data_IF_729559879113
#
_entry.id   IF_729559879113
#
_cell.length_a   1.000
_cell.length_b   1.000
_cell.length_c   1.000
_cell.angle_alpha   90.00
_cell.angle_beta   90.00
_cell.angle_gamma   90.00
#
_symmetry.space_group_name_H-M   'P 1'
#
loop_
_entity.id
_entity.type
_entity.pdbx_description
1 polymer ?
#
# COMPACT_ATOMS: atom_id res chain seq x y z
N UNK A 1 -28.32 57.69 13.60
CA UNK A 1 -27.40 56.68 13.32
C UNK A 1 -26.30 56.32 14.16
N UNK A 2 -26.43 54.99 14.33
CA UNK A 2 -25.46 54.51 15.53
C UNK A 2 -25.28 52.70 15.51
N UNK A 3 -23.85 52.49 14.87
CA UNK A 3 -23.76 50.93 14.54
C UNK A 3 -22.89 50.26 16.07
N UNK A 4 -23.21 49.45 16.51
CA UNK A 4 -22.67 49.09 18.05
C UNK A 4 -21.78 47.81 17.48
N UNK A 5 -20.33 48.10 18.29
CA UNK A 5 -19.13 48.19 18.27
C UNK A 5 -19.06 46.44 18.15
N UNK A 6 -17.99 46.20 17.30
CA UNK A 6 -17.34 44.60 17.16
C UNK A 6 -16.47 44.58 18.17
N UNK A 7 -16.60 44.36 19.60
CA UNK A 7 -15.36 44.02 20.97
C UNK A 7 -15.43 42.32 21.08
N UNK A 8 -16.38 41.76 20.99
CA UNK A 8 -15.98 40.48 21.40
C UNK A 8 -15.11 39.67 20.79
N UNK A 9 -15.31 39.55 19.08
CA UNK A 9 -14.26 38.52 18.89
C UNK A 9 -12.79 38.54 18.93
N UNK A 10 -11.95 39.40 19.20
CA UNK A 10 -10.50 39.90 19.64
C UNK A 10 -10.06 39.26 20.59
N UNK A 11 -10.73 39.21 22.26
CA UNK A 11 -10.52 38.25 22.93
C UNK A 11 -9.99 36.71 22.89
N UNK A 12 -11.17 36.31 22.24
CA UNK A 12 -11.76 34.64 21.90
C UNK A 12 -10.44 34.44 20.90
N UNK A 13 -10.06 35.09 20.04
CA UNK A 13 -8.84 34.40 18.93
C UNK A 13 -7.30 34.52 19.75
N UNK A 14 -7.24 35.24 20.56
CA UNK A 14 -5.83 35.13 21.03
C UNK A 14 -6.34 34.33 22.06
N UNK A 15 -6.78 33.97 22.85
CA UNK A 15 -6.96 32.47 23.68
C UNK A 15 -6.84 31.52 23.11
N UNK A 16 -7.47 31.28 21.99
CA UNK A 16 -7.41 30.09 21.55
C UNK A 16 -6.17 29.71 20.67
N UNK A 17 -5.05 31.33 20.12
CA UNK A 17 -3.79 30.69 19.80
C UNK A 17 -2.87 30.61 20.85
N UNK A 18 -3.23 31.06 22.17
CA UNK A 18 -2.29 30.81 23.45
C UNK A 18 -2.95 29.04 23.94
N UNK A 19 -3.72 28.62 23.70
CA UNK A 19 -4.15 27.15 23.67
C UNK A 19 -3.06 26.48 23.07
N UNK A 20 -3.26 26.57 21.50
CA UNK A 20 -2.75 26.05 20.48
C UNK A 20 -1.22 25.99 20.65
N UNK A 21 -0.69 27.17 21.25
CA UNK A 21 0.98 27.47 21.20
C UNK A 21 1.26 26.86 22.45
N UNK A 22 0.41 26.53 23.67
CA UNK A 22 0.77 25.56 24.48
C UNK A 22 0.61 24.13 24.31
N UNK A 23 0.03 23.89 23.93
CA UNK A 23 -0.26 22.51 23.72
C UNK A 23 0.78 22.03 22.44
N UNK A 24 1.52 22.88 21.58
CA UNK A 24 2.60 22.74 20.52
C UNK A 24 3.59 22.46 21.32
N UNK A 25 4.19 23.27 22.49
CA UNK A 25 4.95 23.10 23.63
C UNK A 25 4.90 21.97 24.09
N UNK A 26 4.00 21.73 24.82
CA UNK A 26 3.68 20.33 25.19
C UNK A 26 3.98 18.96 24.58
N UNK A 27 3.87 18.88 23.47
CA UNK A 27 4.26 18.06 21.71
C UNK A 27 5.51 18.24 21.73
N UNK A 28 6.10 19.49 21.67
CA UNK A 28 7.63 19.74 21.39
C UNK A 28 8.28 18.46 22.49
N UNK A 29 7.84 19.25 23.65
CA UNK A 29 8.75 17.91 24.93
C UNK A 29 8.28 16.77 24.83
N UNK A 30 7.50 16.25 24.90
CA UNK A 30 6.78 14.82 24.98
C UNK A 30 7.61 14.34 23.40
N UNK A 31 7.86 15.01 22.83
CA UNK A 31 9.03 14.50 21.45
C UNK A 31 10.12 14.45 21.89
N UNK A 32 10.82 15.18 22.63
CA UNK A 32 12.66 15.24 23.76
C UNK A 32 12.09 13.88 24.30
N UNK A 33 11.72 13.93 24.93
CA UNK A 33 10.78 12.11 25.87
C UNK A 33 11.02 11.02 24.97
N UNK A 34 10.19 10.90 24.14
CA UNK A 34 10.32 10.29 22.92
C UNK A 34 11.52 9.91 21.78
N UNK A 35 12.33 11.00 22.04
CA UNK A 35 13.64 10.21 21.45
C UNK A 35 14.93 9.71 22.28
N UNK A 36 14.60 10.03 23.84
CA UNK A 36 15.20 9.27 24.72
C UNK A 36 14.54 7.80 25.34
N UNK A 37 13.35 7.36 24.90
CA UNK A 37 12.99 6.95 24.68
C UNK A 37 11.93 6.37 26.15
N UNK A 38 11.83 7.49 26.93
CA UNK A 38 11.08 7.52 27.58
C UNK A 38 9.57 7.82 27.72
N UNK A 39 8.88 6.91 27.21
CA UNK A 39 7.42 6.73 26.83
C UNK A 39 6.68 7.26 27.63
N UNK A 40 6.88 6.75 29.01
CA UNK A 40 5.70 7.08 29.82
C UNK A 40 5.86 8.73 30.33
N UNK A 41 7.06 9.46 30.37
CA UNK A 41 6.94 10.48 30.28
C UNK A 41 6.70 11.39 29.20
N UNK A 42 6.57 10.86 28.30
CA UNK A 42 6.08 11.54 26.98
C UNK A 42 4.28 11.51 26.83
N UNK A 43 3.67 10.15 27.29
CA UNK A 43 2.44 9.72 27.60
C UNK A 43 1.78 11.27 28.46
N UNK A 44 2.60 11.40 29.09
CA UNK A 44 2.31 12.56 29.82
C UNK A 44 1.37 13.15 30.03
N UNK A 45 2.95 13.63 28.95
CA UNK A 45 2.90 15.32 28.27
C UNK A 45 1.97 15.40 26.83
N UNK A 46 1.51 14.15 26.62
CA UNK A 46 0.76 14.28 25.37
C UNK A 46 -0.62 14.13 25.40
N UNK A 47 -0.96 13.54 26.88
CA UNK A 47 -2.42 13.69 27.82
C UNK A 47 -2.78 15.01 28.05
N UNK A 48 -1.35 16.15 28.62
CA UNK A 48 -2.06 17.27 29.09
C UNK A 48 -1.95 17.74 27.75
N UNK A 49 -1.23 17.45 26.48
CA UNK A 49 -1.41 18.60 25.05
C UNK A 49 -3.02 18.28 24.82
N UNK A 50 -3.57 17.17 25.30
CA UNK A 50 -4.78 16.26 24.68
C UNK A 50 -6.50 17.28 25.69
N UNK A 51 -5.98 17.24 26.67
CA UNK A 51 -6.61 17.95 27.79
C UNK A 51 -6.36 19.76 27.14
N UNK A 52 -5.59 20.41 26.81
CA UNK A 52 -5.67 21.68 26.04
C UNK A 52 -6.62 21.41 24.98
N UNK A 53 -5.97 20.57 24.08
CA UNK A 53 -6.67 20.67 22.66
C UNK A 53 -6.94 18.96 21.76
N UNK A 54 -8.37 18.79 22.65
CA UNK A 54 -8.60 17.60 22.61
C UNK A 54 -8.75 16.77 20.72
N UNK A 55 -8.81 17.11 19.50
CA UNK A 55 -8.63 17.10 18.45
C UNK A 55 -7.15 17.83 17.76
N UNK A 56 -6.06 17.35 18.83
CA UNK A 56 -4.54 17.78 17.94
C UNK A 56 -4.47 16.29 17.39
N UNK A 57 -4.27 15.87 16.33
CA UNK A 57 -4.34 15.07 15.72
C UNK A 57 -2.70 14.82 15.90
N UNK A 58 -1.44 15.86 15.60
CA UNK A 58 -0.69 15.24 15.78
C UNK A 58 -0.51 14.68 17.40
N UNK A 59 -0.75 14.76 18.20
CA UNK A 59 -0.48 14.42 19.75
C UNK A 59 -1.07 13.00 19.80
N UNK A 60 -2.55 12.94 19.13
CA UNK A 60 -3.25 11.95 19.16
C UNK A 60 -2.13 10.96 18.79
N UNK A 61 -1.49 11.07 17.34
CA UNK A 61 -1.09 10.01 16.58
C UNK A 61 0.64 10.21 17.31
N UNK A 62 1.08 10.52 17.74
CA UNK A 62 2.26 10.76 18.78
C UNK A 62 2.00 9.74 19.81
N UNK A 63 0.99 9.66 20.70
CA UNK A 63 0.27 9.51 21.95
C UNK A 63 0.52 7.99 21.63
N UNK A 64 -0.81 7.38 20.53
CA UNK A 64 -0.76 5.96 19.97
C UNK A 64 0.30 5.38 19.57
N UNK A 65 1.45 6.11 19.21
CA UNK A 65 2.78 5.35 18.85
C UNK A 65 3.72 5.17 20.48
N UNK A 66 3.48 6.26 21.18
CA UNK A 66 3.97 5.98 22.70
C UNK A 66 2.84 4.58 23.41
N UNK A 67 1.62 4.40 23.52
CA UNK A 67 0.84 2.90 23.66
C UNK A 67 1.17 1.92 22.85
N UNK A 68 1.45 2.36 21.62
CA UNK A 68 2.60 1.03 20.82
C UNK A 68 3.76 0.61 21.38
N UNK A 69 4.72 1.13 22.42
CA UNK A 69 6.37 0.97 22.68
C UNK A 69 5.83 0.80 24.57
N UNK A 70 5.00 0.91 24.82
CA UNK A 70 4.61 0.51 25.82
C UNK A 70 3.59 -0.85 26.01
N UNK A 71 3.09 -1.44 25.19
CA UNK A 71 2.85 -3.04 24.48
C UNK A 71 1.26 -2.98 24.97
N UNK A 72 0.71 -1.47 24.56
CA UNK A 72 -0.60 -1.23 24.83
C UNK A 72 -1.72 -0.58 23.62
N UNK A 73 -1.48 -2.01 22.69
CA UNK A 73 -1.93 -1.77 21.36
C UNK A 73 -3.79 -1.69 21.14
N UNK A 74 -4.10 -1.69 22.07
CA UNK A 74 -5.75 -1.31 22.26
C UNK A 74 -6.13 0.40 22.19
N UNK A 75 -5.47 0.53 23.69
CA UNK A 75 -5.48 2.10 23.36
C UNK A 75 -4.67 2.83 22.20
N UNK A 76 -3.60 2.61 21.50
CA UNK A 76 -2.96 3.26 20.39
C UNK A 76 -3.96 3.18 19.21
N UNK A 77 -4.83 1.80 19.23
CA UNK A 77 -5.63 1.98 17.96
C UNK A 77 -7.35 2.97 18.23
N UNK A 78 -7.50 2.83 19.42
CA UNK A 78 -8.14 4.38 19.56
C UNK A 78 -8.13 6.03 19.28
N UNK A 79 -6.62 6.16 19.75
CA UNK A 79 -6.19 7.31 19.36
C UNK A 79 -6.24 7.32 17.85
N UNK A 80 -5.42 5.71 17.26
CA UNK A 80 -5.59 6.28 15.50
C UNK A 80 -6.52 6.72 15.06
N UNK A 81 -7.82 6.11 15.57
CA UNK A 81 -9.08 6.19 14.75
C UNK A 81 -9.92 7.24 15.14
N UNK A 82 -9.76 8.09 16.32
CA UNK A 82 -10.15 9.13 16.95
C UNK A 82 -8.93 10.51 15.49
N UNK A 83 -7.81 10.34 15.15
CA UNK A 83 -7.18 11.61 14.25
C UNK A 83 -7.79 10.82 12.86
N UNK A 84 -8.32 9.32 12.90
CA UNK A 84 -8.66 9.12 11.34
C UNK A 84 -10.18 9.73 11.09
N UNK A 85 -11.01 9.92 12.14
CA UNK A 85 -12.29 10.58 12.30
C UNK A 85 -11.81 11.99 12.02
N UNK A 86 -11.05 12.61 12.26
CA UNK A 86 -10.86 14.25 12.36
C UNK A 86 -10.10 14.49 10.78
N UNK A 87 -8.93 13.32 10.22
CA UNK A 87 -8.63 13.45 8.96
C UNK A 87 -8.38 12.04 8.23
N UNK A 88 -9.45 11.93 7.76
CA UNK A 88 -9.22 10.77 6.93
C UNK A 88 -7.75 9.82 6.13
N UNK A 89 -7.46 11.17 5.77
CA UNK A 89 -6.03 10.76 4.88
C UNK A 89 -5.32 10.84 5.25
N UNK A 90 -4.56 11.70 7.31
CA UNK A 90 -3.62 11.14 7.57
C UNK A 90 -3.01 10.07 7.75
N UNK A 91 -1.96 10.22 6.82
CA UNK A 91 -1.03 9.09 5.87
C UNK A 91 -0.48 8.46 7.78
N UNK A 92 0.27 9.65 8.84
CA UNK A 92 0.86 8.82 9.81
C UNK A 92 -0.71 8.30 11.09
N UNK A 93 -1.20 8.71 10.39
CA UNK A 93 -2.83 8.00 11.79
C UNK A 93 -3.08 6.54 10.79
N UNK A 94 -2.94 6.59 9.66
CA UNK A 94 -3.45 5.41 8.95
C UNK A 94 -1.91 4.06 9.25
N UNK A 95 -0.98 4.89 8.97
CA UNK A 95 0.15 3.75 9.83
C UNK A 95 0.39 3.34 10.93
N UNK A 96 -0.37 4.56 12.13
CA UNK A 96 -0.39 4.27 13.59
C UNK A 96 -1.36 2.63 13.45
N UNK A 97 -2.98 2.89 12.59
CA UNK A 97 -4.37 2.42 13.21
C UNK A 97 -3.57 1.11 12.56
N UNK A 98 -2.41 0.53 11.52
CA UNK A 98 -1.92 -0.34 10.85
C UNK A 98 -1.21 -0.95 11.80
N UNK A 99 -0.06 -0.37 12.55
CA UNK A 99 0.46 -1.11 13.16
C UNK A 99 -0.01 -1.40 14.59
N UNK A 100 -0.70 -0.93 14.96
CA UNK A 100 -1.38 -0.82 16.29
C UNK A 100 -2.46 -2.64 15.94
N UNK A 101 -3.17 -2.39 14.96
CA UNK A 101 -4.07 -3.83 14.54
C UNK A 101 -2.98 -4.67 14.14
N UNK A 102 -1.89 -4.52 13.96
CA UNK A 102 -0.64 -5.88 13.67
C UNK A 102 -0.33 -6.37 15.03
N UNK A 103 -0.06 -5.60 15.96
CA UNK A 103 0.23 -5.93 17.60
C UNK A 103 -1.31 -6.57 18.30
N UNK A 104 -2.72 -6.06 17.66
CA UNK A 104 -3.37 -6.36 18.61
C UNK A 104 -3.76 -7.99 17.52
N UNK A 105 -3.36 -8.70 16.81
CA UNK A 105 -3.52 -9.81 16.00
C UNK A 105 -4.12 -9.90 14.23
N UNK A 106 -4.77 -8.70 14.71
CA UNK A 106 -5.50 -8.49 13.37
C UNK A 106 -5.07 -8.41 11.91
N UNK A 107 -4.38 -9.03 11.83
CA UNK A 107 -3.74 -9.05 10.34
C UNK A 107 -3.87 -8.54 9.13
N UNK A 108 -5.29 -8.91 8.74
CA UNK A 108 -5.90 -8.59 7.92
C UNK A 108 -6.15 -7.52 7.37
N UNK A 109 -6.77 -6.79 8.24
CA UNK A 109 -7.51 -5.28 8.59
C UNK A 109 -6.09 -4.78 9.00
N UNK A 110 -5.06 -4.95 9.52
CA UNK A 110 -4.24 -4.24 9.26
C UNK A 110 -3.26 -4.19 8.04
N UNK A 111 -3.32 -5.33 7.28
CA UNK A 111 -2.88 -5.55 5.63
C UNK A 111 -3.36 -4.90 4.70
N UNK A 112 -4.84 -4.46 5.05
CA UNK A 112 -5.78 -3.13 4.41
C UNK A 112 -5.34 -1.93 4.05
N UNK A 113 -4.92 -1.73 6.19
CA UNK A 113 -4.63 -0.30 5.95
C UNK A 113 -3.81 -0.25 5.41
N UNK A 114 -2.21 -0.99 5.68
CA UNK A 114 -0.78 -0.11 5.45
C UNK A 114 -1.07 -0.64 3.69
N UNK A 115 -1.65 -1.38 2.64
CA UNK A 115 -2.30 -1.00 1.22
C UNK A 115 -2.89 0.08 0.81
N UNK A 116 -3.73 0.54 1.72
CA UNK A 116 -4.02 2.27 2.17
C UNK A 116 -3.15 3.33 2.15
N UNK A 117 -2.39 2.91 2.85
CA UNK A 117 -1.28 4.08 3.17
C UNK A 117 -0.40 4.05 2.07
N UNK A 118 0.19 2.67 1.67
CA UNK A 118 0.45 2.70 0.04
C UNK A 118 -0.16 3.70 -1.28
N UNK A 119 -1.26 3.19 -1.18
CA UNK A 119 -2.18 4.31 -2.49
C UNK A 119 -1.94 5.74 -2.53
N UNK A 120 -2.06 5.71 -1.47
CA UNK A 120 -1.70 7.72 -0.93
C UNK A 120 -0.50 8.05 -0.54
N UNK A 121 0.73 7.07 -0.63
CA UNK A 121 2.02 7.20 -0.53
C UNK A 121 3.19 6.62 -1.40
N UNK A 122 3.11 6.13 -2.31
CA UNK A 122 3.86 4.85 -2.66
C UNK A 122 5.13 4.71 -2.14
N UNK A 123 5.95 5.86 -1.94
CA UNK A 123 7.36 6.10 -2.03
C UNK A 123 7.71 6.10 -0.41
N UNK A 124 6.61 5.62 0.30
CA UNK A 124 7.12 5.61 1.69
C UNK A 124 7.29 4.02 2.06
N UNK A 125 8.21 3.69 2.07
CA UNK A 125 9.03 2.34 2.31
C UNK A 125 8.47 1.78 3.45
N UNK A 126 8.03 2.79 4.72
CA UNK A 126 7.54 1.74 5.63
C UNK A 126 5.92 1.47 5.33
N UNK A 127 5.21 1.40 4.35
CA UNK A 127 4.16 0.80 4.94
C UNK A 127 4.10 -0.69 3.55
N UNK A 128 5.00 -0.22 2.63
CA UNK A 128 5.58 -1.34 1.99
C UNK A 128 6.37 -2.63 2.93
N UNK A 129 6.97 -2.22 3.97
CA UNK A 129 7.24 -3.40 5.45
C UNK A 129 6.84 -3.33 5.82
N UNK A 130 5.34 -2.33 6.50
CA UNK A 130 4.12 -3.41 6.99
C UNK A 130 3.59 -4.30 5.99
N UNK A 131 3.23 -4.38 4.75
CA UNK A 131 2.76 -5.14 4.13
C UNK A 131 3.40 -6.33 4.32
N UNK A 132 4.52 -6.40 4.26
CA UNK A 132 5.48 -7.16 4.31
C UNK A 132 5.56 -8.06 5.74
N UNK A 133 5.89 -7.85 6.42
CA UNK A 133 5.51 -8.17 8.08
C UNK A 133 3.89 -8.78 7.94
N UNK A 134 2.97 -7.92 7.31
CA UNK A 134 1.52 -8.63 7.98
C UNK A 134 1.04 -9.73 7.00
N UNK A 135 1.97 -9.91 5.99
CA UNK A 135 1.91 -11.01 4.78
C UNK A 135 2.42 -11.89 5.58
N UNK A 136 3.87 -12.45 5.95
CA UNK A 136 4.52 -13.37 6.60
C UNK A 136 3.46 -13.80 8.08
N UNK A 137 3.24 -12.28 8.65
CA UNK A 137 2.44 -13.25 9.89
C UNK A 137 1.24 -13.50 9.83
N UNK A 138 0.35 -13.42 8.46
CA UNK A 138 -0.65 -14.21 7.93
C UNK A 138 -0.24 -15.65 7.45
N UNK A 139 0.61 -15.52 7.01
CA UNK A 139 1.62 -16.92 6.39
C UNK A 139 1.69 -17.82 7.55
N UNK A 140 2.34 -17.28 8.50
CA UNK A 140 2.89 -17.87 9.63
C UNK A 140 2.01 -18.38 10.46
N UNK A 141 0.45 -17.17 10.70
CA UNK A 141 -0.53 -17.71 11.21
C UNK A 141 -1.55 -19.17 10.93
N UNK A 142 -1.28 -19.53 9.55
CA UNK A 142 -1.89 -20.21 8.66
C UNK A 142 -1.63 -21.18 8.84
N UNK A 143 -0.12 -21.59 9.08
CA UNK A 143 0.31 -22.74 8.92
C UNK A 143 0.54 -22.84 7.43
N UNK A 144 2.28 -23.80 7.30
CA UNK A 144 2.10 -24.59 5.72
C UNK A 144 1.28 -25.39 5.67
N UNK A 145 0.11 -25.44 5.28
CA UNK A 145 -0.61 -26.11 4.52
C UNK A 145 -0.48 -26.13 2.78
N UNK A 146 0.14 -25.55 2.49
CA UNK A 146 0.45 -25.56 0.81
C UNK A 146 1.35 -26.32 0.31
N UNK A 147 1.41 -28.01 1.04
CA UNK A 147 1.69 -28.94 0.21
C UNK A 147 1.10 -28.89 -1.19
N UNK A 148 0.16 -28.11 -1.72
CA UNK A 148 0.01 -28.09 -2.97
C UNK A 148 0.20 -27.05 -3.66
N UNK A 149 0.97 -25.87 -3.22
CA UNK A 149 1.60 -24.85 -4.63
C UNK A 149 2.83 -25.47 -4.55
N UNK A 150 3.23 -25.19 -6.13
CA UNK A 150 4.96 -25.76 -6.32
C UNK A 150 5.83 -24.30 -5.42
N UNK A 151 6.83 -24.66 -4.59
CA UNK A 151 7.34 -24.01 -4.13
C UNK A 151 8.65 -23.39 -4.71
N UNK A 152 8.25 -22.38 -4.49
CA UNK A 152 9.47 -21.23 -5.11
C UNK A 152 10.58 -21.40 -4.09
N UNK A 153 11.37 -22.10 -4.23
CA UNK A 153 12.91 -22.22 -3.11
C UNK A 153 13.51 -21.08 -2.27
N UNK A 154 13.73 -20.59 -1.39
CA UNK A 154 14.52 -19.32 -1.28
C UNK A 154 15.69 -19.37 -2.04
N UNK A 155 15.81 -18.16 -2.46
CA UNK A 155 17.50 -17.66 -3.20
C UNK A 155 18.09 -17.48 -1.98
N UNK A 156 18.94 -17.95 -1.32
CA UNK A 156 20.49 -17.43 -0.75
C UNK A 156 20.84 -16.49 -1.48
N UNK A 157 20.97 -15.51 -0.70
CA UNK A 157 21.91 -14.47 -0.48
C UNK A 157 23.58 -14.71 -0.51
N UNK A 158 23.93 -15.25 -1.60
CA UNK A 158 25.26 -15.05 -1.97
C UNK A 158 25.77 -14.13 -2.80
N UNK A 159 26.76 -13.58 -2.63
CA UNK A 159 27.31 -12.41 -3.48
C UNK A 159 27.88 -12.85 -4.97
N UNK A 160 27.31 -12.44 -6.00
CA UNK A 160 27.56 -12.68 -7.10
C UNK A 160 29.20 -13.10 -7.70
N UNK A 161 29.39 -14.50 -7.32
CA UNK A 161 30.69 -14.84 -7.82
C UNK A 161 29.98 -15.60 -9.25
N UNK A 162 30.05 -14.42 -10.62
CA UNK A 162 30.13 -14.64 -11.65
C UNK A 162 29.31 -16.33 -12.16
N UNK A 163 27.72 -16.24 -12.36
CA UNK A 163 26.98 -16.71 -13.01
C UNK A 163 26.98 -16.50 -14.10
N UNK A 164 27.16 -18.06 -14.61
CA UNK A 164 27.21 -18.48 -16.45
C UNK A 164 25.50 -18.17 -16.58
N UNK A 165 25.29 -16.89 -17.98
CA UNK A 165 23.80 -16.96 -18.31
C UNK A 165 23.08 -18.41 -18.93
N UNK A 166 22.25 -18.49 -17.88
CA UNK A 166 21.30 -19.55 -18.69
C UNK A 166 20.44 -18.92 -20.11
N UNK A 167 20.11 -19.17 -21.03
CA UNK A 167 19.79 -18.93 -22.38
C UNK A 167 18.21 -19.27 -22.08
N UNK A 168 17.23 -18.31 -21.53
CA UNK A 168 15.57 -18.65 -21.48
C UNK A 168 15.54 -19.30 -23.24
N UNK A 169 14.48 -20.18 -23.51
CA UNK A 169 13.99 -20.31 -24.45
C UNK A 169 13.01 -19.72 -25.21
N UNK A 170 12.80 -20.18 -26.25
CA UNK A 170 12.00 -19.02 -27.33
C UNK A 170 10.62 -19.09 -26.98
N UNK A 171 10.37 -19.78 -26.60
CA UNK A 171 8.83 -20.14 -25.67
C UNK A 171 8.79 -19.16 -24.39
N UNK A 172 9.50 -19.46 -23.72
CA UNK A 172 9.79 -18.45 -22.34
C UNK A 172 9.86 -17.19 -22.57
N UNK A 173 10.57 -16.88 -23.51
CA UNK A 173 10.75 -15.30 -24.29
C UNK A 173 9.08 -14.73 -24.80
N UNK A 174 8.92 -15.92 -25.25
CA UNK A 174 7.50 -15.34 -26.32
C UNK A 174 6.37 -15.49 -24.92
N UNK A 175 6.06 -15.88 -24.13
CA UNK A 175 5.32 -15.65 -22.81
C UNK A 175 5.68 -15.09 -22.34
N UNK A 176 6.79 -13.87 -21.89
CA UNK A 176 7.07 -13.05 -20.95
C UNK A 176 6.70 -11.61 -22.05
N UNK A 177 6.68 -11.33 -23.28
CA UNK A 177 6.49 -10.72 -23.99
C UNK A 177 4.93 -11.00 -24.17
N UNK A 178 4.39 -11.59 -24.00
CA UNK A 178 2.79 -11.80 -24.34
C UNK A 178 1.99 -11.39 -23.19
N UNK A 179 2.49 -11.43 -21.78
CA UNK A 179 2.35 -11.01 -20.38
C UNK A 179 2.56 -9.44 -20.55
N UNK A 180 3.32 -8.88 -20.72
CA UNK A 180 3.84 -7.54 -20.87
C UNK A 180 2.62 -6.80 -21.86
N UNK A 181 2.25 -7.43 -23.29
CA UNK A 181 1.55 -6.80 -23.74
C UNK A 181 0.37 -7.04 -23.80
N UNK A 182 -0.39 -8.22 -22.94
CA UNK A 182 -1.51 -8.14 -22.49
C UNK A 182 -2.53 -7.87 -21.20
N UNK A 183 -1.04 -7.78 -20.53
CA UNK A 183 -1.28 -7.68 -19.02
C UNK A 183 -2.88 -8.52 -18.00
N UNK A 184 -3.16 -7.91 -17.68
CA UNK A 184 -4.40 -8.67 -17.05
C UNK A 184 -5.19 -9.90 -17.71
N UNK A 185 -5.53 -9.74 -19.22
CA UNK A 185 -6.10 -10.47 -20.00
C UNK A 185 -5.10 -11.41 -20.15
N UNK A 186 -3.79 -11.67 -20.00
CA UNK A 186 -2.77 -12.54 -20.37
C UNK A 186 -3.45 -13.67 -19.49
N UNK A 187 -3.87 -14.20 -18.31
CA UNK A 187 -4.46 -14.80 -17.69
C UNK A 187 -5.93 -15.78 -18.24
N UNK A 188 -6.32 -14.88 -18.56
CA UNK A 188 -7.82 -15.32 -19.23
C UNK A 188 -6.67 -16.29 -20.95
N UNK A 189 -5.61 -15.78 -21.53
CA UNK A 189 -5.30 -16.22 -22.60
C UNK A 189 -5.25 -17.71 -22.27
N UNK A 190 -4.34 -17.67 -21.07
CA UNK A 190 -3.59 -19.09 -20.68
C UNK A 190 -5.14 -20.03 -20.35
N UNK A 191 -5.99 -19.59 -19.85
CA UNK A 191 -7.17 -20.20 -19.34
C UNK A 191 -7.67 -20.90 -20.55
N UNK A 192 -8.15 -20.01 -21.20
CA UNK A 192 -8.70 -20.38 -22.80
C UNK A 192 -7.96 -21.29 -23.43
N UNK A 193 -6.27 -21.18 -23.28
CA UNK A 193 -5.20 -22.14 -23.96
C UNK A 193 -5.35 -23.47 -23.61
N UNK A 194 -5.64 -23.29 -22.25
CA UNK A 194 -5.58 -24.69 -21.63
C UNK A 194 -7.06 -25.41 -21.74
N UNK A 195 -8.30 -24.09 -21.53
CA UNK A 195 -9.62 -24.99 -21.80
C UNK A 195 -9.44 -26.22 -23.42
N UNK A 196 -8.78 -25.60 -24.33
CA UNK A 196 -9.01 -26.03 -25.50
C UNK A 196 -8.24 -27.23 -25.74
N UNK A 197 -7.33 -27.60 -24.34
CA UNK A 197 -6.11 -29.15 -24.81
C UNK A 197 -7.22 -29.65 -23.77
N UNK A 198 -8.20 -29.47 -23.06
CA UNK A 198 -9.04 -30.55 -22.13
C UNK A 198 -9.93 -31.68 -23.16
N UNK A 199 -9.73 -32.74 -22.53
CA UNK A 199 -10.97 -33.62 -22.90
C UNK A 199 -12.16 -33.50 -22.84
N UNK A 200 -12.52 -33.31 -21.85
CA UNK A 200 -14.18 -33.15 -21.49
C UNK A 200 -14.56 -32.11 -22.12
N UNK A 201 -13.75 -30.74 -23.09
CA UNK A 201 -14.41 -29.46 -23.87
C UNK A 201 -14.77 -30.29 -24.74
N UNK A 202 -14.57 -31.51 -25.79
CA UNK A 202 -14.96 -32.25 -26.77
C UNK A 202 -16.49 -32.85 -26.60
N UNK A 203 -16.66 -33.49 -25.55
CA UNK A 203 -17.58 -34.26 -24.89
C UNK A 203 -18.91 -33.09 -24.72
N UNK A 204 -18.41 -31.94 -24.72
CA UNK A 204 -19.72 -30.75 -24.11
C UNK A 204 -20.24 -29.89 -25.61
N UNK A 205 -19.38 -30.61 -26.67
CA UNK A 205 -19.57 -29.78 -27.73
C UNK A 205 -20.78 -30.17 -28.70
N UNK A 206 -21.57 -30.84 -27.89
CA UNK A 206 -22.95 -31.38 -28.89
C UNK A 206 -24.16 -30.70 -29.23
N UNK A 207 -23.67 -29.63 -28.96
CA UNK A 207 -25.33 -28.77 -28.99
C UNK A 207 -24.84 -27.27 -30.10
N UNK A 208 -26.37 -26.29 -30.57
CA UNK A 208 -25.60 -25.69 -31.93
C UNK A 208 -24.90 -24.64 -31.34
N UNK A 209 -24.73 -24.20 -30.21
CA UNK A 209 -23.42 -23.49 -30.26
C UNK A 209 -22.13 -24.11 -29.49
N UNK A 210 -21.36 -23.94 -30.17
CA UNK A 210 -19.65 -24.94 -29.76
C UNK A 210 -19.15 -23.52 -28.59
N UNK A 211 -18.97 -24.14 -27.71
CA UNK A 211 -18.02 -23.48 -26.74
C UNK A 211 -16.60 -23.58 -27.36
N UNK A 212 -16.24 -24.85 -27.78
CA UNK A 212 -14.60 -24.81 -28.65
C UNK A 212 -14.60 -23.22 -29.40
N UNK A 213 -15.59 -23.34 -30.31
CA UNK A 213 -15.25 -22.11 -30.99
C UNK A 213 -15.59 -20.56 -30.39
N UNK A 214 -16.29 -20.59 -29.42
CA UNK A 214 -16.23 -19.34 -29.03
C UNK A 214 -14.79 -19.16 -28.17
N UNK A 215 -14.23 -19.87 -27.68
CA UNK A 215 -13.10 -20.10 -26.91
C UNK A 215 -11.94 -19.81 -27.96
N UNK A 216 -11.81 -20.83 -29.23
CA UNK A 216 -10.98 -20.24 -30.53
C UNK A 216 -11.17 -18.05 -31.16
N UNK A 217 -12.35 -17.93 -30.73
CA UNK A 217 -12.79 -16.33 -31.62
C UNK A 217 -12.16 -15.87 -30.11
N UNK A 218 -12.20 -16.05 -28.93
CA UNK A 218 -11.90 -15.17 -27.74
C UNK A 218 -9.98 -15.32 -27.91
N UNK A 219 -9.40 -16.42 -28.35
CA UNK A 219 -7.81 -16.54 -28.38
C UNK A 219 -7.47 -15.91 -29.53
N UNK A 220 -8.74 -15.69 -30.71
CA UNK A 220 -8.19 -14.75 -31.76
C UNK A 220 -8.24 -13.47 -31.98
N UNK A 221 -9.09 -12.74 -30.90
CA UNK A 221 -9.45 -11.75 -30.13
C UNK A 221 -7.68 -11.19 -29.40
N UNK A 222 -7.34 -11.93 -28.49
CA UNK A 222 -6.36 -11.58 -27.77
C UNK A 222 -5.15 -11.62 -28.23
N UNK A 223 -4.82 -12.82 -29.54
CA UNK A 223 -3.98 -12.80 -30.09
C UNK A 223 -3.98 -11.47 -31.28
N UNK A 224 -5.00 -11.19 -31.77
CA UNK A 224 -4.88 -9.58 -32.38
C UNK A 224 -4.33 -8.38 -31.66
N UNK A 225 -5.10 -8.02 -30.56
CA UNK A 225 -4.94 -7.33 -29.83
C UNK A 225 -3.17 -7.62 -28.87
N UNK A 226 -2.36 -8.18 -28.96
CA UNK A 226 -1.19 -8.51 -28.85
C UNK A 226 -0.48 -8.47 -30.29
N UNK A 227 -0.74 -8.53 -31.36
CA UNK A 227 -0.12 -8.17 -32.52
C UNK A 227 -0.32 -6.31 -32.63
N UNK A 228 -1.84 -6.23 -32.37
CA UNK A 228 -1.68 -4.84 -31.98
C UNK A 228 -0.17 -3.66 -31.78
N UNK A 229 -0.74 -4.53 -30.01
CA UNK A 229 0.07 -3.68 -29.18
C UNK A 229 1.71 -3.93 -29.74
N UNK A 230 2.02 -5.07 -30.02
CA UNK A 230 3.16 -5.46 -30.66
C UNK A 230 3.88 -4.15 -32.33
N UNK A 231 2.82 -4.28 -32.73
CA UNK A 231 2.85 -3.10 -33.69
C UNK A 231 3.09 -1.31 -33.42
N UNK A 232 2.23 -1.42 -32.36
CA UNK A 232 2.52 0.07 -31.91
C UNK A 232 3.46 0.52 -30.96
N UNK A 233 4.18 -0.93 -30.24
CA UNK A 233 5.26 -0.56 -29.63
C UNK A 233 6.13 -1.80 -30.29
N UNK A 234 6.92 -1.25 -31.25
CA UNK A 234 8.11 -1.68 -32.40
C UNK A 234 9.18 -2.01 -31.06
N UNK A 235 9.91 -2.89 -30.90
CA UNK A 235 10.55 -3.24 -29.58
C UNK A 235 11.96 -2.08 -30.22
N UNK A 236 12.16 -1.60 -31.38
CA UNK A 236 12.74 -0.05 -31.03
C UNK A 236 12.69 0.95 -30.22
N UNK A 237 11.09 1.39 -30.45
CA UNK A 237 10.55 2.52 -29.21
C UNK A 237 10.53 2.65 -27.80
N UNK A 238 11.08 1.65 -27.51
CA UNK A 238 12.20 1.56 -25.87
C UNK A 238 13.21 2.54 -26.08
N UNK A 239 12.93 3.71 -26.28
CA UNK A 239 14.08 4.17 -25.34
C UNK A 239 14.21 3.84 -24.24
N UNK A 240 15.00 3.27 -23.67
CA UNK A 240 16.05 3.86 -22.65
C UNK A 240 15.79 5.44 -21.89
N UNK A 241 14.66 5.22 -20.98
CA UNK A 241 14.96 5.88 -19.58
C UNK A 241 14.93 5.27 -18.58
N UNK A 242 16.09 4.23 -18.76
CA UNK A 242 16.93 4.42 -17.18
C UNK A 242 16.79 5.18 -15.77
N UNK A 243 16.58 5.23 -15.10
CA UNK A 243 17.43 5.03 -13.51
C UNK A 243 17.84 6.42 -13.79
N UNK A 244 17.24 7.58 -13.36
CA UNK A 244 17.81 8.36 -12.92
C UNK A 244 16.55 10.12 -13.22
N UNK A 245 15.47 9.80 -12.34
CA UNK A 245 14.31 10.54 -11.89
C UNK A 245 14.78 11.50 -10.74
N UNK A 246 15.76 12.15 -10.58
CA UNK A 246 15.25 13.83 -10.23
C UNK A 246 14.16 14.60 -10.99
N UNK A 247 13.50 14.78 -10.06
CA UNK A 247 11.60 15.05 -11.01
C UNK A 247 12.33 16.87 -11.23
N UNK A 248 13.17 17.05 -12.02
CA UNK A 248 12.67 18.44 -13.16
C UNK A 248 11.60 17.93 -13.59
N UNK A 249 10.38 19.19 -13.57
CA UNK A 249 9.21 19.55 -14.11
C UNK A 249 9.17 18.92 -16.22
N UNK A 250 8.16 18.80 -16.62
CA UNK A 250 7.75 18.59 -17.97
C UNK A 250 7.53 19.56 -18.65
N UNK A 251 7.54 20.17 -19.66
CA UNK A 251 7.46 21.37 -20.26
C UNK A 251 5.78 21.57 -20.80
N UNK A 252 5.19 22.86 -20.63
CA UNK A 252 3.92 22.58 -21.62
C UNK A 252 4.60 23.94 -22.47
N UNK A 253 3.73 23.17 -23.44
CA UNK A 253 3.46 23.89 -24.56
C UNK A 253 2.29 23.98 -25.43
N UNK A 254 1.46 25.51 -25.28
CA UNK A 254 0.07 25.90 -25.90
C UNK A 254 -0.92 24.87 -25.26
#
# INVERSE_FOLDING_TARGET
>A
MNKPMKKGRQKGAKVVDEIEVAGKNLRDEALKYMKVRNYTKALGLYDQALEMNTNDQNALVARSRCFLQLGEPGKALQDAETALVLDKNNIRAIYQKAEALYYLGQFEHSLMFFHRGLRLRPELASFRLGVQKTQEAIENTIGNNTKNQPQKKPVKVEKPKSAKRTQLSREELEKRASRRLLGDLYIDKEYLENLLKHPDLRKADTNTECISDLAKDAINFLNNRQEFWRQQKPCTSLNAKKINAGNGMLPRWL
#
